data_IF_463974905107
#
_entry.id   IF_463974905107
#
_cell.length_a   1.000
_cell.length_b   1.000
_cell.length_c   1.000
_cell.angle_alpha   90.00
_cell.angle_beta   90.00
_cell.angle_gamma   90.00
#
_symmetry.space_group_name_H-M   'P 1'
#
loop_
_entity.id
_entity.type
_entity.pdbx_description
1 polymer ?
#
# COMPACT_ATOMS: atom_id res chain seq x y z
N UNK A 1 55.45 -22.22 -14.64
CA UNK A 1 54.20 -21.96 -14.01
C UNK A 1 54.06 -20.76 -13.37
N UNK A 2 52.46 -20.35 -13.34
CA UNK A 2 52.31 -18.97 -12.57
C UNK A 2 51.74 -18.00 -13.94
N UNK A 3 50.59 -19.06 -14.31
CA UNK A 3 49.44 -18.43 -15.23
C UNK A 3 48.66 -17.70 -14.39
N UNK A 4 48.37 -15.90 -14.39
CA UNK A 4 47.82 -15.30 -13.32
C UNK A 4 46.55 -15.27 -14.94
N UNK A 5 45.20 -15.81 -14.19
CA UNK A 5 43.97 -15.63 -15.23
C UNK A 5 43.60 -13.90 -15.12
N UNK A 6 43.43 -13.68 -16.12
CA UNK A 6 42.73 -12.18 -15.89
C UNK A 6 41.92 -11.94 -15.34
N UNK A 7 41.16 -10.63 -14.54
CA UNK A 7 40.11 -9.91 -13.87
C UNK A 7 39.30 -9.83 -14.68
N UNK A 8 37.79 -10.66 -14.61
CA UNK A 8 36.73 -10.46 -15.52
C UNK A 8 35.76 -9.26 -15.03
N UNK A 9 36.29 -7.69 -16.03
CA UNK A 9 35.56 -7.12 -16.13
C UNK A 9 33.89 -7.36 -15.58
N UNK A 10 32.91 -6.68 -14.61
CA UNK A 10 31.88 -7.37 -14.21
C UNK A 10 30.75 -6.16 -15.32
N UNK A 11 30.65 -6.06 -16.39
CA UNK A 11 29.80 -5.53 -17.35
C UNK A 11 28.84 -4.61 -16.25
N UNK A 12 29.25 -3.03 -15.94
CA UNK A 12 27.81 -2.68 -15.45
C UNK A 12 26.28 -2.98 -16.10
N UNK A 13 25.73 -4.23 -15.75
CA UNK A 13 24.84 -4.33 -16.37
C UNK A 13 23.48 -3.29 -16.32
N UNK A 14 23.09 -2.82 -17.83
CA UNK A 14 22.24 -2.15 -18.28
C UNK A 14 20.92 -2.59 -17.46
N UNK A 15 20.32 -1.70 -16.96
CA UNK A 15 19.23 -1.74 -15.24
C UNK A 15 17.67 -2.82 -17.05
N UNK A 16 17.07 -4.12 -16.96
CA UNK A 16 16.44 -4.51 -17.99
C UNK A 16 15.39 -2.84 -18.21
N UNK A 17 15.33 -3.11 -19.94
CA UNK A 17 14.40 -2.06 -20.15
C UNK A 17 13.23 -2.69 -20.14
N UNK A 18 12.49 -2.73 -19.27
CA UNK A 18 11.20 -3.15 -19.55
C UNK A 18 9.57 -1.96 -20.28
N UNK A 19 9.16 -2.57 -21.40
CA UNK A 19 7.96 -2.40 -22.06
C UNK A 19 7.42 -1.63 -21.35
N UNK A 20 6.83 -1.86 -20.17
CA UNK A 20 5.65 -1.42 -19.77
C UNK A 20 5.90 -2.52 -18.43
N UNK A 21 4.84 -1.57 -16.93
CA UNK A 21 4.67 -2.04 -15.82
C UNK A 21 3.34 -2.88 -15.20
N UNK A 22 3.53 -3.85 -15.07
CA UNK A 22 2.17 -4.49 -14.40
C UNK A 22 1.52 -4.12 -12.74
N UNK A 23 0.59 -2.96 -12.39
CA UNK A 23 0.95 -2.62 -11.14
C UNK A 23 -0.63 -3.07 -10.45
N UNK A 24 -0.10 -4.12 -9.06
CA UNK A 24 -1.04 -4.87 -8.41
C UNK A 24 -1.77 -4.45 -7.18
N UNK A 25 -3.01 -4.67 -6.91
CA UNK A 25 -3.35 -4.09 -5.75
C UNK A 25 -3.33 -5.24 -4.73
N UNK A 26 -3.87 -5.01 -3.56
CA UNK A 26 -3.82 -5.38 -2.02
C UNK A 26 -3.93 -6.70 -2.79
N UNK A 27 -3.59 -7.58 -2.52
CA UNK A 27 -3.22 -9.42 -2.12
C UNK A 27 -3.68 -9.75 -0.66
N UNK A 28 -3.31 -8.94 0.25
CA UNK A 28 -4.03 -10.01 1.22
C UNK A 28 -4.26 -11.05 1.88
N UNK A 29 -3.01 -12.16 1.27
CA UNK A 29 -3.02 -13.47 1.78
C UNK A 29 -3.72 -14.37 0.62
N UNK A 30 -4.00 -13.35 -0.38
CA UNK A 30 -4.74 -14.22 -1.54
C UNK A 30 -3.92 -14.86 -2.92
N UNK A 31 -3.17 -15.20 -2.01
CA UNK A 31 -1.86 -16.45 -2.91
C UNK A 31 -2.63 -16.63 -4.47
N UNK A 32 -3.63 -17.43 -4.59
CA UNK A 32 -3.96 -18.41 -5.59
C UNK A 32 -4.35 -17.79 -6.60
N UNK A 33 -5.41 -16.12 -5.87
CA UNK A 33 -5.92 -15.17 -7.12
C UNK A 33 -4.57 -14.60 -7.56
N UNK A 34 -3.61 -14.26 -6.94
CA UNK A 34 -2.39 -13.50 -7.28
C UNK A 34 -1.89 -14.40 -8.24
N UNK A 35 -1.36 -15.91 -7.85
CA UNK A 35 -1.34 -16.60 -9.57
C UNK A 35 -2.02 -16.64 -10.47
N UNK A 36 -3.39 -16.72 -10.23
CA UNK A 36 -4.35 -16.53 -11.34
C UNK A 36 -4.20 -15.55 -12.42
N UNK A 37 -3.93 -14.05 -11.40
CA UNK A 37 -3.65 -13.25 -11.97
C UNK A 37 -2.39 -12.57 -12.77
N UNK A 38 -1.75 -13.09 -12.11
CA UNK A 38 -0.30 -13.33 -12.81
C UNK A 38 -0.54 -14.16 -14.14
N UNK A 39 -0.78 -15.38 -14.18
CA UNK A 39 -0.89 -15.75 -15.20
C UNK A 39 -1.72 -15.44 -16.22
N UNK A 40 -2.62 -14.77 -15.78
CA UNK A 40 -3.63 -13.87 -17.09
C UNK A 40 -3.16 -12.90 -17.25
N UNK A 41 -1.87 -12.10 -16.88
CA UNK A 41 -1.23 -11.13 -17.41
C UNK A 41 0.01 -11.59 -18.25
N UNK A 42 0.53 -12.98 -17.97
CA UNK A 42 1.12 -13.48 -18.98
C UNK A 42 2.56 -13.23 -18.27
N UNK A 43 2.64 -13.56 -16.59
CA UNK A 43 3.68 -14.53 -16.38
C UNK A 43 3.58 -15.61 -16.32
N UNK A 44 4.68 -16.18 -16.35
CA UNK A 44 4.99 -17.82 -16.43
C UNK A 44 5.87 -17.84 -14.84
N UNK A 45 6.05 -18.93 -14.28
CA UNK A 45 6.94 -19.45 -13.60
C UNK A 45 8.44 -19.97 -14.23
N UNK A 46 9.27 -19.31 -13.81
CA UNK A 46 10.71 -19.61 -14.68
C UNK A 46 11.34 -20.02 -13.22
N UNK A 47 12.26 -21.45 -12.91
CA UNK A 47 12.16 -22.02 -11.46
C UNK A 47 11.43 -21.21 -10.24
N UNK A 48 10.26 -21.35 -10.52
CA UNK A 48 9.25 -21.06 -9.18
C UNK A 48 9.06 -19.65 -9.20
N UNK A 49 9.52 -18.59 -9.67
CA UNK A 49 10.03 -17.38 -9.81
C UNK A 49 8.66 -16.78 -11.16
N UNK A 50 7.49 -16.32 -10.60
CA UNK A 50 6.94 -15.55 -11.83
C UNK A 50 8.15 -14.37 -12.82
N UNK A 51 7.62 -14.64 -13.90
CA UNK A 51 8.93 -13.49 -14.91
C UNK A 51 7.41 -13.33 -16.06
N UNK A 52 7.83 -11.94 -16.47
CA UNK A 52 7.04 -11.54 -17.94
C UNK A 52 8.02 -11.24 -18.27
N UNK A 53 8.19 -11.97 -20.35
CA UNK A 53 9.00 -11.70 -21.06
C UNK A 53 10.06 -10.21 -21.30
N UNK A 54 8.67 -9.27 -21.05
CA UNK A 54 8.94 -7.80 -21.42
C UNK A 54 8.48 -6.47 -20.35
N UNK A 55 8.11 -7.38 -19.39
CA UNK A 55 7.43 -6.41 -18.31
C UNK A 55 7.84 -6.56 -16.75
N UNK A 56 7.47 -5.28 -15.81
CA UNK A 56 7.58 -5.77 -14.64
C UNK A 56 6.38 -5.54 -13.82
N UNK A 57 6.46 -6.13 -12.39
CA UNK A 57 5.16 -5.96 -11.81
C UNK A 57 5.36 -4.90 -10.88
N UNK A 58 4.46 -4.40 -10.53
CA UNK A 58 4.63 -3.54 -9.06
C UNK A 58 3.67 -3.54 -8.40
N UNK A 59 3.51 -4.12 -6.83
CA UNK A 59 3.12 -4.32 -5.74
C UNK A 59 2.25 -3.03 -5.14
N UNK A 60 1.50 -2.24 -4.68
CA UNK A 60 1.37 -1.15 -4.04
C UNK A 60 1.21 -1.29 -2.70
N UNK A 61 1.96 -2.87 -2.13
CA UNK A 61 1.51 -2.67 -0.73
C UNK A 61 0.20 -3.92 0.09
N UNK A 62 0.21 -4.25 1.46
CA UNK A 62 -0.97 -5.25 1.92
C UNK A 62 -0.81 -6.27 1.37
N UNK A 63 -0.01 -7.10 1.05
CA UNK A 63 0.37 -8.46 0.76
C UNK A 63 -0.13 -9.68 2.16
N UNK A 64 -0.01 -8.71 3.55
CA UNK A 64 -0.13 -9.57 4.63
C UNK A 64 -2.05 -9.19 5.33
N UNK A 65 -2.02 -10.02 6.37
CA UNK A 65 -3.24 -10.14 6.80
C UNK A 65 -4.05 -9.97 6.41
N UNK A 66 -5.53 -11.09 7.35
CA UNK A 66 -6.68 -11.20 6.83
C UNK A 66 -6.85 -12.53 6.31
N UNK A 67 -6.15 -12.45 5.27
CA UNK A 67 -6.49 -13.95 4.22
C UNK A 67 -5.94 -15.07 4.71
N UNK A 68 -6.02 -16.18 3.80
CA UNK A 68 -5.81 -17.53 4.20
C UNK A 68 -4.52 -18.22 3.56
N UNK A 69 -3.92 -17.69 3.03
CA UNK A 69 -2.62 -17.82 2.35
C UNK A 69 -1.68 -17.01 2.39
N UNK A 70 -0.97 -16.30 3.30
CA UNK A 70 -0.31 -15.40 3.75
C UNK A 70 0.98 -15.59 3.65
N UNK A 71 1.57 -16.70 4.15
CA UNK A 71 3.13 -16.95 3.57
C UNK A 71 3.17 -17.60 2.15
N UNK A 72 2.38 -18.06 1.69
CA UNK A 72 2.48 -18.17 0.13
C UNK A 72 2.29 -16.74 -0.50
N UNK A 73 1.48 -15.85 -0.65
CA UNK A 73 1.35 -15.01 -1.19
C UNK A 73 3.02 -13.80 -0.81
N UNK A 74 3.33 -14.06 0.29
CA UNK A 74 4.56 -13.11 0.53
C UNK A 74 6.06 -14.08 -0.38
N UNK A 75 5.61 -15.18 -0.32
CA UNK A 75 6.86 -15.80 -1.15
C UNK A 75 6.91 -15.37 -2.57
N UNK A 76 5.93 -15.59 -2.79
CA UNK A 76 5.52 -15.12 -4.17
C UNK A 76 6.16 -14.11 -4.67
N UNK A 77 5.62 -13.18 -4.23
CA UNK A 77 5.85 -11.48 -4.08
C UNK A 77 7.22 -11.09 -3.93
N UNK A 78 7.95 -11.56 -2.56
CA UNK A 78 9.65 -11.12 -2.34
C UNK A 78 10.27 -11.96 -3.29
N UNK A 79 9.77 -13.42 -3.70
CA UNK A 79 11.03 -13.75 -4.40
C UNK A 79 11.06 -13.26 -5.40
N UNK A 80 9.68 -12.78 -6.23
CA UNK A 80 9.46 -12.22 -7.58
C UNK A 80 10.41 -10.98 -7.34
N UNK A 81 10.25 -9.82 -6.18
CA UNK A 81 10.61 -8.69 -6.22
C UNK A 81 12.43 -8.76 -5.85
N UNK A 82 13.24 -10.00 -5.29
CA UNK A 82 14.51 -10.01 -4.81
C UNK A 82 15.13 -10.54 -6.24
N UNK A 83 14.15 -11.10 -7.23
CA UNK A 83 14.76 -11.57 -8.42
C UNK A 83 14.80 -10.72 -9.90
N UNK A 84 14.14 -9.38 -9.44
CA UNK A 84 13.84 -8.38 -10.07
C UNK A 84 12.79 -7.94 -11.15
N UNK A 85 11.95 -9.13 -11.16
CA UNK A 85 11.06 -9.28 -11.90
C UNK A 85 9.62 -8.51 -11.39
N UNK A 86 9.85 -7.74 -9.99
CA UNK A 86 8.86 -7.11 -9.55
C UNK A 86 9.24 -6.12 -8.30
N UNK A 87 8.64 -4.93 -8.30
CA UNK A 87 8.74 -4.08 -6.96
C UNK A 87 7.77 -4.07 -6.29
N UNK A 88 7.97 -3.54 -4.84
CA UNK A 88 6.97 -3.17 -4.05
C UNK A 88 7.13 -2.14 -3.61
N UNK A 89 5.96 -1.11 -2.64
CA UNK A 89 5.93 -0.19 -1.92
C UNK A 89 5.56 -0.74 -0.35
N UNK A 90 5.75 0.08 0.69
CA UNK A 90 5.10 -0.51 1.79
C UNK A 90 3.61 -0.34 1.81
N UNK A 91 2.92 -1.48 2.35
CA UNK A 91 1.85 -1.45 2.62
C UNK A 91 1.27 -0.93 4.16
N UNK A 92 -0.12 -0.12 4.61
CA UNK A 92 -0.08 0.10 6.06
C UNK A 92 -0.12 -1.46 6.93
N UNK A 93 -0.63 -2.63 6.32
CA UNK A 93 -0.23 -3.52 6.98
C UNK A 93 1.07 -4.18 7.53
N UNK A 94 1.88 -4.43 6.29
CA UNK A 94 3.32 -4.39 6.96
C UNK A 94 4.26 -3.42 7.92
N UNK A 95 3.47 -2.09 7.66
CA UNK A 95 3.48 -0.80 8.44
C UNK A 95 3.31 -1.35 10.37
N UNK A 96 1.73 -2.05 9.73
CA UNK A 96 1.32 -2.26 11.36
C UNK A 96 2.02 -3.13 12.02
N UNK A 97 2.54 -4.61 11.10
CA UNK A 97 3.03 -5.27 11.77
C UNK A 97 4.58 -5.18 12.24
N UNK A 98 5.13 -4.66 11.89
CA UNK A 98 6.43 -4.24 12.33
C UNK A 98 6.40 -3.40 13.46
N UNK A 99 5.19 -2.53 13.32
CA UNK A 99 5.26 -1.51 15.05
C UNK A 99 4.60 -2.75 16.05
N UNK A 100 3.97 -3.93 15.35
CA UNK A 100 3.51 -4.39 16.61
C UNK A 100 4.16 -5.68 17.18
N UNK A 101 5.24 -6.18 16.04
CA UNK A 101 6.26 -6.58 16.61
C UNK A 101 7.63 -6.15 17.06
N UNK A 102 7.56 -4.75 17.04
CA UNK A 102 9.12 -4.01 17.73
C UNK A 102 8.43 -3.18 18.92
N UNK A 103 9.42 -3.49 19.88
CA UNK A 103 9.14 -3.12 21.53
C UNK A 103 9.55 -1.92 21.15
N UNK A 104 8.76 -0.19 22.60
CA UNK A 104 9.03 0.52 22.19
C UNK A 104 10.54 0.28 23.15
N UNK A 105 11.46 1.62 22.77
CA UNK A 105 12.73 2.03 23.64
C UNK A 105 12.16 2.46 25.25
N UNK A 106 13.07 1.99 26.16
CA UNK A 106 12.85 2.12 27.27
C UNK A 106 12.67 4.10 27.20
N UNK A 107 11.34 4.36 28.53
CA UNK A 107 10.98 5.72 28.61
C UNK A 107 10.06 5.65 28.05
N UNK A 108 9.86 4.96 26.94
CA UNK A 108 8.55 4.71 26.34
C UNK A 108 7.19 4.91 27.37
N UNK A 109 6.19 5.29 26.72
CA UNK A 109 4.63 5.20 27.94
C UNK A 109 3.99 3.68 27.30
N UNK A 110 4.85 2.79 26.12
CA UNK A 110 4.22 1.81 25.66
C UNK A 110 4.90 0.89 25.66
N UNK A 111 4.52 -0.10 25.74
CA UNK A 111 5.44 -1.63 25.84
C UNK A 111 5.54 -2.10 24.05
N UNK A 112 4.72 -1.85 23.03
CA UNK A 112 5.47 -1.89 21.63
C UNK A 112 5.22 -0.53 21.04
N UNK A 113 5.88 -0.59 19.90
CA UNK A 113 5.36 0.24 19.06
C UNK A 113 3.86 0.64 18.37
N UNK A 114 3.25 -0.30 18.19
CA UNK A 114 1.96 -0.64 18.14
C UNK A 114 1.29 -1.88 18.89
N UNK A 115 0.24 -0.99 20.13
CA UNK A 115 0.26 -1.81 21.47
C UNK A 115 -0.94 -3.40 20.98
N UNK A 116 -0.93 -4.00 21.59
CA UNK A 116 -1.87 -5.33 21.53
C UNK A 116 -2.94 -5.31 21.82
N UNK A 117 -3.98 -4.28 21.76
CA UNK A 117 -5.11 -3.60 21.65
C UNK A 117 -5.89 -4.74 21.16
N UNK A 118 -7.03 -4.98 21.42
CA UNK A 118 -8.55 -6.10 20.74
C UNK A 118 -8.30 -6.44 19.22
N UNK A 119 -8.35 -4.21 19.10
CA UNK A 119 -8.66 -3.83 17.41
C UNK A 119 -7.05 -4.95 16.86
N UNK A 120 -5.95 -4.36 17.32
CA UNK A 120 -4.59 -4.81 16.71
C UNK A 120 -4.52 -6.06 16.36
N UNK A 121 -4.91 -6.96 17.41
CA UNK A 121 -4.83 -8.57 17.54
C UNK A 121 -5.28 -9.01 16.11
N UNK A 122 -6.85 -8.79 16.48
CA UNK A 122 -7.66 -9.06 15.08
C UNK A 122 -7.32 -8.99 14.00
N UNK A 123 -6.28 -7.53 13.40
CA UNK A 123 -6.28 -7.47 12.06
C UNK A 123 -4.91 -8.14 11.75
N UNK A 124 -3.64 -8.48 12.78
CA UNK A 124 -2.44 -9.24 12.32
C UNK A 124 -2.53 -11.03 12.82
N UNK A 125 -3.99 -11.27 13.40
CA UNK A 125 -4.39 -12.32 14.18
C UNK A 125 -3.77 -13.37 12.95
N UNK A 126 -4.16 -13.64 11.62
CA UNK A 126 -4.23 -14.84 10.77
C UNK A 126 -2.61 -14.59 10.05
N UNK A 127 -2.24 -13.26 10.25
CA UNK A 127 -0.29 -13.81 10.05
C UNK A 127 0.14 -14.02 10.95
N UNK A 128 0.28 -13.95 12.25
CA UNK A 128 0.96 -14.58 13.55
C UNK A 128 0.61 -15.93 13.42
N UNK A 129 -1.19 -16.71 13.15
CA UNK A 129 -1.19 -17.75 13.16
C UNK A 129 -0.66 -18.93 12.16
N UNK A 130 -0.24 -18.13 10.65
CA UNK A 130 0.25 -19.04 9.82
C UNK A 130 1.45 -19.17 10.14
N UNK A 131 2.37 -18.08 10.54
CA UNK A 131 4.08 -18.10 10.90
C UNK A 131 3.77 -18.67 12.61
N UNK A 132 3.05 -18.92 12.92
CA UNK A 132 3.40 -19.48 14.54
C UNK A 132 4.17 -20.86 14.68
N UNK A 133 4.53 -21.48 14.12
CA UNK A 133 5.41 -22.48 13.81
C UNK A 133 6.70 -22.11 12.85
N UNK A 134 6.96 -20.95 12.43
CA UNK A 134 7.77 -20.34 11.70
C UNK A 134 8.36 -18.91 12.38
N UNK A 135 8.80 -18.71 13.58
CA UNK A 135 9.11 -17.01 13.66
C UNK A 135 10.58 -16.78 13.01
N UNK A 136 11.17 -17.50 12.88
CA UNK A 136 12.41 -17.01 12.19
C UNK A 136 11.93 -16.47 10.99
N UNK A 137 11.39 -17.11 9.98
CA UNK A 137 10.75 -16.58 8.96
C UNK A 137 9.60 -15.40 8.91
N UNK A 138 8.97 -15.35 9.83
CA UNK A 138 8.18 -13.78 9.78
C UNK A 138 9.47 -12.99 9.94
N UNK A 139 10.44 -13.30 11.11
CA UNK A 139 11.62 -12.31 11.47
C UNK A 139 11.87 -11.95 10.49
N UNK A 140 12.52 -12.54 9.30
CA UNK A 140 12.70 -12.38 7.45
C UNK A 140 12.22 -11.85 7.07
N UNK A 141 10.77 -11.61 7.00
CA UNK A 141 10.17 -10.81 6.40
C UNK A 141 9.61 -9.39 6.90
N UNK A 142 9.63 -9.87 8.32
CA UNK A 142 9.58 -8.07 9.37
C UNK A 142 10.64 -7.26 8.66
N UNK A 143 12.22 -7.59 8.27
CA UNK A 143 13.30 -7.21 7.85
C UNK A 143 13.26 -6.89 6.44
N UNK A 144 12.79 -7.67 5.57
CA UNK A 144 12.10 -7.20 4.38
C UNK A 144 11.43 -6.17 4.08
N UNK A 145 10.87 -5.77 5.25
CA UNK A 145 9.83 -4.97 4.99
C UNK A 145 10.38 -3.77 5.43
N UNK A 146 11.69 -3.46 6.18
CA UNK A 146 11.77 -2.37 6.18
C UNK A 146 13.02 -2.20 5.38
N UNK A 147 13.19 -2.51 3.96
CA UNK A 147 13.66 -2.62 3.13
C UNK A 147 12.97 -2.02 2.10
N UNK A 148 11.68 -2.19 2.10
CA UNK A 148 10.55 -1.71 1.09
C UNK A 148 10.24 -0.22 1.35
N UNK A 149 10.43 0.52 -0.20
CA UNK A 149 10.22 1.83 -0.39
C UNK A 149 8.73 2.36 0.27
N UNK A 150 8.39 3.59 0.84
CA UNK A 150 7.31 4.34 0.89
C UNK A 150 6.69 4.52 -0.06
N UNK A 151 7.21 4.53 -1.39
CA UNK A 151 6.55 5.14 -2.66
C UNK A 151 7.59 4.93 -4.01
N UNK A 152 7.19 4.60 -5.01
CA UNK A 152 8.23 5.09 -6.03
C UNK A 152 7.79 6.09 -7.19
N UNK A 153 9.00 6.50 -7.51
CA UNK A 153 8.30 7.86 -8.24
C UNK A 153 9.38 7.71 -9.50
N UNK A 154 8.47 7.02 -10.64
CA UNK A 154 9.06 6.09 -11.70
C UNK A 154 9.05 7.19 -13.10
N UNK A 155 9.55 6.94 -14.02
CA UNK A 155 9.77 8.44 -15.25
C UNK A 155 8.19 7.44 -15.97
N UNK A 156 7.48 9.37 -15.52
CA UNK A 156 6.10 9.21 -16.32
C UNK A 156 4.89 8.91 -15.26
N UNK A 157 4.84 8.14 -13.92
CA UNK A 157 4.10 7.50 -12.99
C UNK A 157 4.83 7.64 -11.54
N UNK A 158 3.47 7.06 -10.63
CA UNK A 158 3.83 7.01 -8.97
C UNK A 158 2.77 6.00 -8.37
N UNK A 159 3.74 5.52 -7.54
CA UNK A 159 3.40 4.46 -6.80
C UNK A 159 3.21 4.58 -4.91
N UNK A 160 2.04 4.29 -4.62
CA UNK A 160 2.23 4.56 -2.99
C UNK A 160 1.14 3.94 -2.69
N UNK A 161 1.44 3.46 -1.46
CA UNK A 161 0.09 2.44 -1.04
C UNK A 161 -1.37 3.24 -0.79
N UNK A 162 -1.60 4.36 -0.08
CA UNK A 162 -2.77 5.33 -0.01
C UNK A 162 -2.87 6.55 -0.62
N UNK A 163 -1.62 7.42 -0.50
CA UNK A 163 -1.87 8.67 -0.95
C UNK A 163 -0.70 9.40 -1.68
N UNK A 164 -0.61 9.84 -2.21
CA UNK A 164 0.80 10.69 -2.94
C UNK A 164 0.59 12.14 -2.19
N UNK A 165 1.85 12.61 -1.63
CA UNK A 165 1.47 13.45 -1.07
C UNK A 165 3.00 14.49 -1.01
N UNK A 166 3.11 15.23 -2.57
CA UNK A 166 4.10 15.35 -2.95
C UNK A 166 5.05 16.44 -2.04
N UNK A 167 4.52 17.52 -1.34
CA UNK A 167 4.94 18.35 -0.02
C UNK A 167 5.47 17.31 0.69
N UNK A 168 4.94 15.98 1.32
CA UNK A 168 5.07 15.72 1.93
C UNK A 168 6.48 14.85 2.09
N UNK A 169 6.48 14.11 0.59
CA UNK A 169 7.45 13.53 0.36
C UNK A 169 8.51 14.24 -0.44
N UNK A 170 8.64 15.29 -0.45
CA UNK A 170 9.90 16.23 -0.82
C UNK A 170 10.56 16.29 0.10
N UNK A 171 9.28 16.96 1.52
CA UNK A 171 10.28 16.89 3.12
C UNK A 171 10.75 15.72 3.33
N UNK A 172 10.25 14.66 3.26
CA UNK A 172 10.88 13.57 3.78
C UNK A 172 12.42 12.97 2.63
N UNK A 173 12.35 13.05 1.70
CA UNK A 173 13.29 13.06 0.80
C UNK A 173 14.91 13.99 0.88
N UNK A 174 14.28 15.19 1.18
CA UNK A 174 15.16 16.15 1.90
C UNK A 174 15.50 16.08 2.99
N UNK A 175 15.52 15.43 4.09
CA UNK A 175 15.65 15.36 5.20
C UNK A 175 16.58 13.92 5.73
N UNK A 176 15.82 12.57 4.64
CA UNK A 176 16.53 11.39 4.87
C UNK A 176 16.91 10.73 3.39
N UNK A 177 16.65 11.71 2.62
CA UNK A 177 17.89 11.32 1.48
C UNK A 177 17.48 9.97 0.22
N UNK A 178 16.24 8.85 1.03
CA UNK A 178 15.96 7.92 0.63
C UNK A 178 14.30 7.62 1.33
N UNK A 179 13.59 6.51 -0.26
CA UNK A 179 12.23 6.10 0.22
C UNK A 179 12.02 5.15 1.36
N UNK A 180 12.86 4.78 1.80
CA UNK A 180 12.97 3.50 2.93
C UNK A 180 13.16 4.08 4.33
N UNK A 181 12.21 3.43 5.28
CA UNK A 181 12.85 3.87 6.83
C UNK A 181 13.43 2.95 7.04
N UNK A 182 13.80 3.41 8.41
CA UNK A 182 14.68 2.77 9.47
C UNK A 182 14.15 2.23 10.40
N UNK A 183 14.79 1.69 11.55
CA UNK A 183 14.20 1.40 13.28
C UNK A 183 13.92 2.81 13.72
N UNK A 184 15.23 3.93 13.67
CA UNK A 184 14.83 5.37 14.61
C UNK A 184 13.66 5.38 13.54
N UNK A 185 13.40 5.77 12.71
CA UNK A 185 11.97 6.20 11.60
C UNK A 185 10.92 5.71 12.42
N UNK A 186 10.74 4.43 12.52
CA UNK A 186 9.84 3.65 12.69
C UNK A 186 9.22 3.75 14.32
N UNK A 187 10.41 3.82 14.99
CA UNK A 187 10.42 4.76 16.44
C UNK A 187 9.65 6.01 16.67
N UNK A 188 9.94 6.90 15.53
CA UNK A 188 9.54 8.11 15.72
C UNK A 188 7.72 8.60 15.21
N UNK A 189 7.74 7.49 14.10
CA UNK A 189 6.91 7.34 13.66
C UNK A 189 5.64 6.86 14.89
N UNK A 190 5.95 6.11 15.98
CA UNK A 190 5.24 5.78 16.66
C UNK A 190 4.74 7.18 18.45
N UNK A 191 5.61 8.32 17.72
CA UNK A 191 5.10 9.50 18.70
C UNK A 191 3.98 10.23 17.92
N UNK A 192 2.93 10.21 18.64
CA UNK A 192 1.43 11.11 18.67
C UNK A 192 2.07 12.08 17.49
N UNK A 193 1.72 12.79 16.90
CA UNK A 193 1.67 14.34 15.96
C UNK A 193 3.09 14.36 15.47
N UNK A 194 4.31 13.48 15.74
CA UNK A 194 5.57 13.19 14.95
C UNK A 194 5.65 13.45 13.48
N UNK A 195 6.66 14.37 12.84
CA UNK A 195 7.08 14.20 11.87
C UNK A 195 6.84 12.55 11.04
N UNK A 196 7.38 11.57 11.44
CA UNK A 196 7.48 10.67 10.85
C UNK A 196 5.82 9.87 10.71
N UNK A 197 4.99 10.12 11.85
CA UNK A 197 3.83 9.52 12.27
C UNK A 197 2.91 10.17 11.12
N UNK A 198 2.96 11.43 10.75
CA UNK A 198 2.42 12.21 9.38
C UNK A 198 2.48 11.38 7.95
N UNK A 199 4.03 11.20 8.22
CA UNK A 199 4.21 10.41 6.71
C UNK A 199 3.72 8.96 6.48
N UNK A 200 3.72 8.64 7.27
CA UNK A 200 3.20 7.16 7.67
C UNK A 200 1.85 6.73 7.47
N UNK A 201 0.80 7.54 8.15
CA UNK A 201 -0.32 8.17 8.26
C UNK A 201 -0.89 8.51 6.50
N UNK A 202 -0.68 9.59 6.23
CA UNK A 202 -0.42 10.25 4.85
C UNK A 202 -0.23 8.79 3.90
N UNK A 203 0.80 8.62 3.56
CA UNK A 203 1.07 7.85 2.80
C UNK A 203 1.09 6.37 2.72
N UNK A 204 0.88 5.70 3.88
CA UNK A 204 -0.34 4.38 4.09
C UNK A 204 -1.61 4.31 4.35
N UNK A 205 -2.38 5.66 5.19
CA UNK A 205 -3.42 5.15 5.11
C UNK A 205 -4.58 6.36 4.78
N UNK A 206 -3.86 7.21 4.02
CA UNK A 206 -4.35 8.72 3.21
C UNK A 206 -5.22 9.57 3.81
N UNK A 207 -6.00 10.10 3.59
CA UNK A 207 -6.46 11.69 3.93
C UNK A 207 -7.10 11.93 4.97
N UNK A 208 -7.56 12.14 5.99
CA UNK A 208 -8.67 12.71 6.87
C UNK A 208 -8.79 13.83 7.39
N UNK A 209 -10.03 14.62 7.80
CA UNK A 209 -10.12 15.77 8.32
C UNK A 209 -10.89 15.47 10.00
N UNK A 210 -10.01 16.51 10.41
CA UNK A 210 -11.44 16.10 12.00
C UNK A 210 -12.53 16.39 12.06
N UNK A 211 -12.99 15.99 12.83
CA UNK A 211 -14.50 16.56 13.12
C UNK A 211 -15.19 17.98 13.78
N UNK A 212 -16.10 18.72 13.36
CA UNK A 212 -15.51 20.14 13.69
C UNK A 212 -16.32 20.19 15.54
N UNK A 213 -15.68 21.05 16.09
CA UNK A 213 -16.54 21.63 17.33
C UNK A 213 -15.95 20.34 18.10
N UNK A 214 -14.77 19.76 17.96
CA UNK A 214 -14.73 18.64 19.09
C UNK A 214 -15.44 17.47 18.84
N UNK A 215 -16.23 17.48 17.83
CA UNK A 215 -17.83 16.14 17.66
C UNK A 215 -16.74 14.85 17.76
N UNK A 216 -17.92 13.77 18.18
CA UNK A 216 -17.34 12.07 18.03
C UNK A 216 -18.24 11.60 17.48
N UNK A 217 -17.38 10.33 16.52
CA UNK A 217 -18.66 9.92 16.23
C UNK A 217 -18.32 8.27 16.26
N UNK A 218 -19.46 7.29 17.40
CA UNK A 218 -18.69 6.02 17.39
C UNK A 218 -19.18 5.52 16.09
N UNK A 219 -18.22 4.48 15.65
CA UNK A 219 -18.36 3.97 14.79
C UNK A 219 -19.11 2.52 15.03
N UNK A 220 -19.62 1.83 13.66
CA UNK A 220 -19.97 0.61 14.26
C UNK A 220 -19.18 -0.62 14.37
N UNK A 221 -17.86 -0.59 14.46
CA UNK A 221 -16.90 -1.52 15.55
C UNK A 221 -16.70 -0.69 16.81
N UNK A 222 -17.33 0.35 17.25
CA UNK A 222 -17.55 0.89 18.43
C UNK A 222 -16.36 1.56 19.06
N UNK A 223 -15.68 2.05 18.19
CA UNK A 223 -14.72 2.96 18.07
C UNK A 223 -15.13 4.29 18.06
N UNK A 224 -14.61 5.37 19.09
CA UNK A 224 -14.79 6.67 18.97
C UNK A 224 -13.95 7.43 18.21
N UNK A 225 -14.14 8.29 17.00
CA UNK A 225 -13.72 8.98 16.57
C UNK A 225 -14.00 10.31 16.22
N UNK A 226 -12.36 11.60 16.27
CA UNK A 226 -12.62 12.46 16.51
C UNK A 226 -12.07 12.70 14.58
N UNK A 227 -11.55 12.72 13.69
CA UNK A 227 -12.02 12.30 12.48
C UNK A 227 -12.12 11.56 11.85
N UNK A 228 -12.43 11.91 10.35
CA UNK A 228 -13.26 11.12 9.77
C UNK A 228 -12.24 10.93 8.40
N UNK A 229 -12.09 10.15 7.25
CA UNK A 229 -11.63 9.41 6.40
C UNK A 229 -12.11 10.37 5.53
N UNK A 230 -10.52 10.88 4.66
CA UNK A 230 -11.14 11.73 3.32
C UNK A 230 -11.00 11.04 2.03
N UNK A 231 -11.39 11.09 0.79
CA UNK A 231 -10.99 11.26 -0.57
C UNK A 231 -10.66 12.06 -1.08
N UNK A 232 -9.37 11.87 -1.78
CA UNK A 232 -8.40 12.65 -2.22
C UNK A 232 -8.68 13.33 -3.97
N UNK A 233 -9.86 12.13 -4.24
CA UNK A 233 -10.57 12.06 -5.80
C UNK A 233 -11.64 12.77 -6.11
N UNK A 234 -11.90 13.42 -5.14
CA UNK A 234 -13.56 14.34 -5.20
C UNK A 234 -13.33 15.44 -6.10
N UNK A 235 -14.37 16.22 -7.43
CA UNK A 235 -14.19 16.56 -7.70
C UNK A 235 -14.62 18.18 -7.46
N UNK A 236 -14.33 19.05 -6.94
CA UNK A 236 -14.91 20.26 -6.80
C UNK A 236 -16.02 20.24 -5.28
N UNK A 237 -15.06 19.33 -4.33
CA UNK A 237 -15.87 19.04 -2.98
C UNK A 237 -16.67 20.49 -2.12
N UNK A 238 -18.00 20.13 -2.17
CA UNK A 238 -18.53 21.30 -1.66
C UNK A 238 -18.81 21.13 0.39
N UNK A 239 -19.07 19.63 0.11
CA UNK A 239 -19.79 19.22 1.61
C UNK A 239 -18.93 18.35 2.32
N UNK A 240 -18.99 17.71 3.66
CA UNK A 240 -18.34 16.63 3.80
C UNK A 240 -18.95 15.52 3.20
N UNK A 241 -20.11 15.66 2.54
CA UNK A 241 -20.89 14.16 1.77
C UNK A 241 -19.42 14.37 0.61
N UNK A 242 -18.76 15.02 0.58
CA UNK A 242 -18.26 14.97 -0.86
C UNK A 242 -17.11 14.33 -0.74
N UNK A 243 -16.67 14.33 0.49
CA UNK A 243 -15.31 14.30 0.98
C UNK A 243 -14.90 12.71 1.84
N UNK A 244 -16.10 12.34 2.74
CA UNK A 244 -16.48 11.45 3.50
C UNK A 244 -15.91 10.36 2.60
N UNK A 245 -15.22 9.77 3.14
CA UNK A 245 -14.55 7.75 2.61
C UNK A 245 -14.60 6.83 4.01
N UNK A 246 -15.61 6.62 4.39
CA UNK A 246 -15.39 5.20 5.55
C UNK A 246 -16.83 4.26 5.40
N UNK A 247 -16.53 3.66 6.04
CA UNK A 247 -18.36 2.66 6.00
C UNK A 247 -19.25 3.60 6.78
N UNK A 248 -19.14 3.96 7.77
CA UNK A 248 -19.76 4.59 8.41
C UNK A 248 -20.26 5.96 8.14
N UNK A 249 -21.48 5.93 7.61
CA UNK A 249 -22.11 7.38 6.90
C UNK A 249 -21.81 8.51 7.69
N UNK A 250 -21.18 9.81 7.33
CA UNK A 250 -22.12 11.17 8.53
C UNK A 250 -23.11 11.09 9.45
N UNK A 251 -23.46 11.50 10.01
CA UNK A 251 -24.41 11.97 10.79
C UNK A 251 -25.42 13.14 9.67
N UNK A 252 -26.32 13.34 8.94
CA UNK A 252 -27.31 13.81 7.88
C UNK A 252 -27.09 15.04 8.28
N UNK A 253 -26.96 15.79 9.29
CA UNK A 253 -26.58 17.27 9.23
C UNK A 253 -25.41 17.56 9.11
N UNK A 254 -24.31 16.94 9.51
CA UNK A 254 -22.58 16.91 9.69
C UNK A 254 -22.29 16.51 7.86
N UNK A 255 -22.76 15.63 7.28
CA UNK A 255 -22.74 14.77 5.96
C UNK A 255 -22.92 16.42 4.79
N UNK A 256 -24.14 16.84 5.56
CA UNK A 256 -24.38 18.30 4.20
C UNK A 256 -23.70 19.74 4.97
N UNK A 257 -22.77 19.69 6.14
CA UNK A 257 -22.06 20.94 5.87
C UNK A 257 -20.89 21.33 5.11
N UNK A 258 -20.99 22.74 5.22
CA UNK A 258 -20.03 22.75 3.31
C UNK A 258 -18.50 22.70 4.36
N UNK A 259 -17.98 22.55 3.23
CA UNK A 259 -15.95 22.58 3.59
C UNK A 259 -15.65 23.88 4.07
N UNK A 260 -15.37 24.31 5.11
CA UNK A 260 -14.45 25.79 5.64
C UNK A 260 -13.48 25.86 4.52
N UNK A 261 -13.07 27.43 4.22
CA UNK A 261 -11.66 27.50 3.16
C UNK A 261 -10.76 26.96 3.65
N UNK A 262 -10.31 26.71 5.11
CA UNK A 262 -9.15 25.94 6.04
C UNK A 262 -9.34 24.40 5.58
N UNK A 263 -10.54 23.64 5.55
CA UNK A 263 -10.90 22.32 5.33
C UNK A 263 -10.50 22.22 4.08
N UNK A 264 -10.90 22.95 3.05
CA UNK A 264 -10.65 22.62 1.59
C UNK A 264 -8.69 22.99 1.63
N UNK A 265 -8.65 23.54 1.97
CA UNK A 265 -6.93 23.39 1.68
C UNK A 265 -6.24 22.30 2.54
N UNK A 266 -6.78 21.80 3.39
CA UNK A 266 -6.27 20.43 3.63
C UNK A 266 -6.64 19.47 3.10
N UNK A 267 -7.52 19.79 1.99
CA UNK A 267 -7.73 18.29 1.14
C UNK A 267 -6.36 18.22 0.05
N UNK A 268 -6.31 17.31 -0.15
CA UNK A 268 -5.54 16.89 -0.94
C UNK A 268 -6.16 16.36 -2.23
N UNK A 269 -5.75 16.92 -3.56
CA UNK A 269 -6.02 17.06 -4.76
C UNK A 269 -5.07 16.78 -5.87
N UNK A 270 -5.19 15.95 -7.16
CA UNK A 270 -4.31 16.24 -8.07
C UNK A 270 -4.59 16.68 -9.30
N UNK A 271 -4.07 17.58 -9.93
CA UNK A 271 -4.11 18.49 -11.19
C UNK A 271 -4.16 16.93 -12.24
N UNK A 272 -5.10 17.40 -13.36
CA UNK A 272 -5.55 16.13 -14.39
C UNK A 272 -4.06 16.13 -14.99
N UNK A 273 -2.93 17.50 -15.11
CA UNK A 273 -1.69 17.21 -15.59
C UNK A 273 -0.75 16.43 -15.38
N UNK A 274 -0.99 16.22 -13.45
CA UNK A 274 0.06 15.62 -12.84
C UNK A 274 0.03 14.02 -13.26
N UNK A 275 1.15 13.53 -13.32
CA UNK A 275 1.78 12.09 -13.30
C UNK A 275 0.36 11.09 -12.89
N UNK A 276 0.35 9.95 -13.71
CA UNK A 276 -0.34 8.80 -13.35
C UNK A 276 0.12 8.41 -11.74
N UNK A 277 -0.92 8.06 -10.86
CA UNK A 277 -1.07 7.68 -9.69
C UNK A 277 -1.30 6.76 -9.38
N UNK A 278 -0.79 5.34 -8.81
CA UNK A 278 -1.74 4.09 -8.46
C UNK A 278 -1.53 3.80 -7.13
N UNK A 279 -2.62 3.18 -6.74
CA UNK A 279 -2.80 3.49 -5.07
C UNK A 279 -3.89 1.83 -4.68
N UNK A 280 -3.86 1.56 -3.04
CA UNK A 280 -4.69 0.47 -2.65
C UNK A 280 -5.26 1.46 -1.89
N UNK A 281 -5.40 0.14 -0.41
CA UNK A 281 -5.88 0.93 0.48
C UNK A 281 -7.67 1.04 0.81
N UNK A 282 -8.16 1.50 -0.04
CA UNK A 282 -9.65 1.84 -0.23
C UNK A 282 -10.60 1.00 -0.34
N UNK A 283 -10.38 0.03 -0.31
CA UNK A 283 -11.16 -1.26 0.19
C UNK A 283 -12.81 -0.84 -1.30
N UNK A 284 -12.74 -0.75 -2.74
CA UNK A 284 -13.47 -0.26 -3.60
C UNK A 284 -13.92 -1.92 -3.59
N UNK A 285 -15.38 -1.53 -4.55
CA UNK A 285 -16.16 -2.75 -4.61
C UNK A 285 -16.90 -2.39 -5.81
N UNK A 286 -17.56 -3.83 -6.88
CA UNK A 286 -17.83 -3.59 -8.45
C UNK A 286 -16.66 -4.33 -9.33
N UNK A 287 -17.20 -3.64 -10.64
CA UNK A 287 -16.01 -3.37 -11.18
C UNK A 287 -15.17 -2.63 -11.60
N UNK A 288 -13.94 -3.03 -11.64
CA UNK A 288 -12.96 -1.74 -11.26
C UNK A 288 -13.04 -0.37 -12.87
N UNK A 289 -12.60 0.90 -12.32
CA UNK A 289 -12.96 2.28 -12.22
C UNK A 289 -12.41 2.83 -12.04
N UNK A 290 -11.58 3.78 -13.09
CA UNK A 290 -10.88 4.97 -12.97
C UNK A 290 -11.50 6.01 -11.83
N UNK A 291 -10.92 6.39 -10.85
CA UNK A 291 -10.99 7.26 -9.83
C UNK A 291 -11.04 8.99 -10.57
N UNK A 292 -10.19 8.99 -11.27
CA UNK A 292 -9.74 10.28 -11.90
C UNK A 292 -8.98 9.80 -13.67
N UNK A 293 -8.94 10.31 -14.46
CA UNK A 293 -7.87 10.33 -15.25
C UNK A 293 -6.38 10.38 -15.39
N UNK A 294 -6.49 10.31 -14.06
CA UNK A 294 -4.98 10.32 -13.79
C UNK A 294 -4.36 9.50 -12.53
N UNK A 295 -5.82 9.18 -11.59
CA UNK A 295 -5.75 8.18 -10.39
C UNK A 295 -6.54 6.45 -10.43
N UNK A 296 -5.61 5.84 -10.83
CA UNK A 296 -6.35 4.56 -10.08
C UNK A 296 -6.36 3.98 -9.06
N UNK A 297 -7.04 3.77 -8.28
CA UNK A 297 -6.92 2.24 -7.12
C UNK A 297 -6.80 1.02 -7.46
N UNK A 298 -6.44 0.13 -6.71
CA UNK A 298 -6.53 -1.03 -7.32
C UNK A 298 -6.73 -2.07 -6.46
N UNK A 299 -7.04 -1.79 -5.21
CA UNK A 299 -8.19 -2.62 -4.28
C UNK A 299 -9.40 -2.08 -3.60
N UNK A 300 -9.77 -3.61 -4.94
CA UNK A 300 -11.33 -3.87 -4.88
C UNK A 300 -11.16 -5.01 -3.97
N UNK A 301 -11.34 -4.98 -2.37
CA UNK A 301 -11.67 -5.73 -1.55
C UNK A 301 -11.49 -7.29 -1.58
N UNK A 302 -9.95 -7.88 -2.33
CA UNK A 302 -9.98 -8.94 -2.64
C UNK A 302 -9.95 -10.23 -1.35
N UNK A 303 -9.53 -9.84 -0.58
CA UNK A 303 -9.95 -10.93 0.99
C UNK A 303 -10.92 -10.99 1.44
N UNK A 304 -12.17 -10.17 1.06
CA UNK A 304 -13.71 -9.85 1.16
C UNK A 304 -14.53 -10.81 0.36
N UNK A 305 -13.78 -11.76 -0.70
CA UNK A 305 -14.26 -11.99 -2.08
C UNK A 305 -14.77 -10.77 -3.05
N UNK A 306 -13.94 -9.68 -3.26
CA UNK A 306 -13.80 -8.50 -4.12
C UNK A 306 -12.79 -9.20 -5.50
N UNK A 307 -12.42 -8.54 -6.09
CA UNK A 307 -11.60 -8.99 -7.26
C UNK A 307 -10.12 -8.51 -6.75
N UNK A 308 -9.28 -9.37 -7.51
CA UNK A 308 -7.75 -9.26 -7.22
C UNK A 308 -7.52 -8.22 -8.60
N UNK A 309 -7.17 -6.49 -8.85
CA UNK A 309 -7.05 -5.73 -9.66
C UNK A 309 -5.25 -5.69 -9.61
N UNK A 310 -5.14 -5.76 -11.37
CA UNK A 310 -4.22 -4.90 -11.87
C UNK A 310 -4.31 -3.92 -12.72
N UNK A 311 -3.54 -3.30 -12.90
CA UNK A 311 -3.46 -1.75 -14.25
C UNK A 311 -2.20 -2.09 -15.09
N UNK A 312 -3.00 -2.48 -16.45
CA UNK A 312 -1.13 -2.68 -17.45
C UNK A 312 -0.94 -1.26 -17.97
N UNK A 313 -0.06 -0.97 -17.58
CA UNK A 313 0.73 0.41 -17.22
C UNK A 313 2.32 0.39 -18.89
N UNK A 314 1.69 1.47 -19.68
CA UNK A 314 2.24 1.09 -21.16
C UNK A 314 3.44 2.63 -21.21
N UNK A 315 2.78 3.34 -20.27
CA UNK A 315 3.68 4.83 -20.37
C UNK A 315 2.42 5.68 -20.85
N UNK A 316 1.21 5.81 -20.83
CA UNK A 316 0.41 6.47 -21.18
C UNK A 316 -0.04 7.94 -19.98
N UNK A 317 0.15 8.64 -20.47
CA UNK A 317 -0.34 10.35 -19.51
C UNK A 317 -1.79 10.44 -18.90
N UNK A 318 -2.93 9.66 -19.70
CA UNK A 318 -3.91 9.27 -19.38
C UNK A 318 -4.04 8.13 -19.10
N UNK A 319 -4.74 7.84 -18.15
CA UNK A 319 -5.33 6.24 -17.71
C UNK A 319 -6.63 5.55 -18.34
N UNK A 320 -6.41 4.45 -18.89
CA UNK A 320 -8.08 4.38 -19.70
C UNK A 320 -8.17 3.10 -18.86
N UNK A 321 -9.96 2.77 -18.41
CA UNK A 321 -10.35 1.61 -17.71
C UNK A 321 -10.27 0.29 -18.14
N UNK A 322 -9.98 0.37 -20.03
CA UNK A 322 -10.00 -1.03 -20.50
C UNK A 322 -8.40 -1.31 -20.39
N UNK A 323 -7.55 -1.05 -19.14
CA UNK A 323 -6.48 -1.62 -19.08
C UNK A 323 -6.40 -1.95 -17.98
N UNK A 324 -7.22 -2.30 -17.00
CA UNK A 324 -7.76 -2.62 -15.71
C UNK A 324 -7.78 -4.50 -16.42
N UNK A 325 -7.04 -5.77 -15.70
CA UNK A 325 -6.95 -6.97 -15.57
C UNK A 325 -7.39 -7.39 -14.26
N UNK A 326 -8.21 -8.11 -13.68
CA UNK A 326 -8.78 -8.94 -12.69
C UNK A 326 -8.99 -9.90 -12.51
N UNK A 327 -9.10 -10.77 -11.39
CA UNK A 327 -9.46 -11.63 -10.95
C UNK A 327 -10.35 -12.15 -10.20
N UNK A 328 -11.75 -12.79 -10.28
CA UNK A 328 -12.88 -12.59 -8.92
C UNK A 328 -12.25 -13.61 -8.24
N UNK A 329 -12.02 -13.01 -6.45
CA UNK A 329 -11.67 -14.28 -5.61
C UNK A 329 -12.93 -15.11 -4.95
N UNK A 330 -12.95 -16.12 -5.22
CA UNK A 330 -14.30 -16.84 -4.94
C UNK A 330 -14.31 -17.66 -3.85
N UNK A 331 -15.18 -18.12 -2.86
CA UNK A 331 -14.48 -18.66 -1.50
C UNK A 331 -14.77 -19.91 -1.34
N UNK A 332 -14.96 -20.44 -2.66
CA UNK A 332 -14.26 -21.91 -2.49
C UNK A 332 -13.35 -22.59 -3.80
N UNK A 333 -13.25 -21.09 -4.69
CA UNK A 333 -12.33 -22.07 -5.43
C UNK A 333 -10.62 -21.52 -5.03
N UNK A 334 -10.22 -20.81 -4.33
CA UNK A 334 -8.95 -20.38 -3.52
C UNK A 334 -8.33 -20.47 -2.55
N UNK A 335 -9.25 -21.03 -1.20
CA UNK A 335 -9.46 -21.21 -0.16
C UNK A 335 -8.79 -22.70 0.40
#
# INVERSE_FOLDING_TARGET
MGSHPGGRCVNAGQSPVFSGYDIIGDVHGCAHALQALLEKMGYEPINGIYRHQNRQAIFVGDVIDRGPRIREALRIVRDMVEAGSAQMVMGNHEYNALGYCTRARPGSPHTYLREHTARHNRTIEQTLKQFEQHPLELQAHLDWFLSLPLFLEMPGFRVVHACWDDELIQAYKNRYGRATIDMDFLHDSSVPGSFAGRVMDRLLRGTDLPLPDGLTIKGGDGYIRKHFRTRFWARDPRTYADVVFQPDALPGELASRELSAEERRKLLCYPESAPPVFVGHYWLSGRPELLRPNVACLDYSAVKYGSLVAYRFDGETALSADKFVWVDVEPKRFD
#
